data_IF_769433283722
#
_entry.id   IF_769433283722
#
_cell.length_a   1.000
_cell.length_b   1.000
_cell.length_c   1.000
_cell.angle_alpha   90.00
_cell.angle_beta   90.00
_cell.angle_gamma   90.00
#
_symmetry.space_group_name_H-M   'P 1'
#
loop_
_entity.id
_entity.type
_entity.pdbx_description
1 polymer ?
#
# COMPACT_ATOMS: atom_id res chain seq x y z
N UNK A 1 41.82 3.83 -27.34
CA UNK A 1 41.07 3.37 -26.33
C UNK A 1 40.15 2.21 -27.13
N UNK A 2 40.51 0.65 -26.58
CA UNK A 2 39.67 -0.32 -27.12
C UNK A 2 38.34 -0.83 -26.89
N UNK A 3 37.97 -0.81 -27.57
CA UNK A 3 36.09 -1.04 -27.50
C UNK A 3 35.83 -1.98 -26.55
N UNK A 4 36.53 -2.59 -26.25
CA UNK A 4 36.04 -3.59 -24.48
C UNK A 4 35.91 -2.55 -23.56
N UNK A 5 36.71 -1.63 -23.45
CA UNK A 5 36.69 -0.60 -22.24
C UNK A 5 35.89 0.72 -22.16
N UNK A 6 35.54 0.79 -23.76
CA UNK A 6 33.89 1.32 -24.01
C UNK A 6 33.16 0.62 -23.36
N UNK A 7 32.81 -0.60 -23.80
CA UNK A 7 31.74 -1.44 -22.92
C UNK A 7 31.46 -1.34 -21.73
N UNK A 8 32.61 -1.90 -21.10
CA UNK A 8 32.80 -1.55 -19.41
C UNK A 8 32.65 -0.39 -19.02
N UNK A 9 32.49 1.09 -19.65
CA UNK A 9 32.41 1.76 -19.02
C UNK A 9 30.46 2.51 -19.33
N UNK A 10 30.25 1.73 -20.46
CA UNK A 10 29.05 1.92 -20.53
C UNK A 10 28.03 1.06 -19.74
N UNK A 11 28.47 -0.12 -18.76
CA UNK A 11 28.01 -0.86 -18.22
C UNK A 11 27.62 -0.56 -16.51
N UNK A 12 28.26 0.69 -16.46
CA UNK A 12 28.56 1.00 -15.14
C UNK A 12 27.52 2.49 -14.86
N UNK A 13 27.34 2.98 -15.97
CA UNK A 13 26.90 4.50 -16.49
C UNK A 13 25.06 4.31 -16.17
N UNK A 14 24.42 2.97 -15.99
CA UNK A 14 22.80 2.40 -15.77
C UNK A 14 22.71 2.77 -13.85
N UNK A 15 23.13 4.20 -13.25
CA UNK A 15 22.60 4.12 -12.55
C UNK A 15 20.94 4.39 -12.14
N UNK A 16 20.51 3.00 -11.45
CA UNK A 16 18.80 2.82 -11.31
C UNK A 16 18.69 4.30 -10.75
N UNK A 17 18.11 4.72 -11.21
CA UNK A 17 16.89 6.10 -10.21
C UNK A 17 15.93 5.16 -10.03
N UNK A 18 15.95 4.46 -8.81
CA UNK A 18 14.82 4.00 -8.04
C UNK A 18 14.21 5.43 -7.91
N UNK A 19 13.41 6.39 -8.63
CA UNK A 19 12.27 7.35 -8.02
C UNK A 19 11.90 6.89 -6.59
N UNK A 20 11.81 7.65 -5.77
CA UNK A 20 11.24 7.49 -3.78
C UNK A 20 9.81 7.64 -4.79
N UNK A 21 9.11 6.67 -4.37
CA UNK A 21 8.06 7.17 -4.72
C UNK A 21 7.21 7.28 -2.79
N UNK A 22 6.92 8.85 -2.77
CA UNK A 22 6.20 8.68 -1.32
C UNK A 22 4.68 8.42 -1.14
N UNK A 23 4.41 7.80 -0.11
CA UNK A 23 3.08 7.46 -0.03
C UNK A 23 2.51 8.44 1.24
N UNK A 24 2.37 10.16 1.02
CA UNK A 24 1.69 11.12 1.53
C UNK A 24 0.65 10.92 1.35
N UNK A 25 -0.21 11.09 2.60
CA UNK A 25 -1.56 11.25 2.96
C UNK A 25 -2.01 9.78 2.39
N UNK A 26 -1.91 9.09 1.64
CA UNK A 26 -2.27 7.74 1.61
C UNK A 26 -3.19 7.09 2.70
N UNK A 27 -4.24 6.37 2.76
CA UNK A 27 -4.90 6.02 3.96
C UNK A 27 -5.29 4.71 3.22
N UNK A 28 -5.38 3.78 4.37
CA UNK A 28 -5.48 2.78 4.70
C UNK A 28 -7.17 2.10 5.24
N UNK A 29 -8.03 2.05 4.80
CA UNK A 29 -9.52 1.69 5.03
C UNK A 29 -9.75 0.07 5.48
N UNK A 30 -10.03 -0.26 6.43
CA UNK A 30 -10.74 -1.70 7.01
C UNK A 30 -12.29 -1.56 6.90
N UNK A 31 -12.72 -2.46 6.24
CA UNK A 31 -14.07 -2.69 6.01
C UNK A 31 -14.04 -4.71 6.37
N UNK A 32 -15.29 -4.56 6.99
CA UNK A 32 -15.72 -6.17 7.57
C UNK A 32 -16.62 -6.27 7.19
N UNK A 33 -16.66 -7.20 5.85
CA UNK A 33 -18.20 -7.35 5.14
C UNK A 33 -18.85 -8.64 5.83
N UNK A 34 -20.22 -8.27 5.89
CA UNK A 34 -21.19 -9.17 6.72
C UNK A 34 -22.19 -9.79 5.96
N UNK A 35 -22.47 -10.06 4.68
CA UNK A 35 -22.80 -10.58 3.61
C UNK A 35 -22.32 -11.11 2.72
N UNK A 36 -22.98 -11.85 1.95
CA UNK A 36 -22.24 -12.55 0.80
C UNK A 36 -22.38 -11.16 -0.38
N UNK A 37 -23.52 -10.38 -0.36
CA UNK A 37 -23.28 -9.32 -1.22
C UNK A 37 -22.25 -8.19 -1.53
N UNK A 38 -21.82 -8.14 0.46
CA UNK A 38 -20.72 -6.94 0.73
C UNK A 38 -19.84 -7.75 -0.35
N UNK A 39 -19.59 -9.11 -0.01
CA UNK A 39 -17.99 -9.94 -0.54
C UNK A 39 -18.09 -9.52 -1.94
N UNK A 40 -18.95 -9.98 -2.77
CA UNK A 40 -19.24 -9.52 -3.65
C UNK A 40 -18.39 -8.07 -4.36
N UNK A 41 -19.34 -6.89 -3.77
CA UNK A 41 -18.79 -6.00 -3.83
C UNK A 41 -17.42 -5.22 -3.73
N UNK A 42 -16.62 -5.94 -2.47
CA UNK A 42 -15.51 -6.03 -2.26
C UNK A 42 -14.49 -6.41 -3.57
N UNK A 43 -14.87 -8.02 -3.83
CA UNK A 43 -14.15 -8.51 -5.39
C UNK A 43 -14.17 -7.94 -6.50
N UNK A 44 -15.06 -7.02 -6.49
CA UNK A 44 -15.88 -6.41 -7.77
C UNK A 44 -14.65 -5.30 -7.75
N UNK A 45 -14.82 -4.31 -6.76
CA UNK A 45 -13.89 -3.09 -6.41
C UNK A 45 -12.34 -3.28 -6.80
N UNK A 46 -12.01 -4.86 -6.24
CA UNK A 46 -10.64 -5.40 -6.14
C UNK A 46 -10.73 -5.44 -7.48
N UNK A 47 -10.71 -5.53 -8.30
CA UNK A 47 -10.74 -5.11 -9.97
C UNK A 47 -10.37 -4.15 -10.44
N UNK A 48 -9.91 -2.88 -9.85
CA UNK A 48 -9.90 -1.02 -10.10
C UNK A 48 -8.16 -1.59 -9.28
N UNK A 49 -7.88 -0.74 -10.51
CA UNK A 49 -6.03 -0.76 -10.13
C UNK A 49 -5.74 0.12 -9.33
N UNK A 50 -6.71 1.49 -9.47
CA UNK A 50 -6.83 2.57 -8.58
C UNK A 50 -6.64 1.96 -6.88
N UNK A 51 -6.88 1.16 -6.35
CA UNK A 51 -7.05 0.66 -5.29
C UNK A 51 -6.32 -0.32 -5.21
N UNK A 52 -5.64 -0.91 -4.08
CA UNK A 52 -4.58 -1.54 -3.64
C UNK A 52 -5.31 -1.99 -1.98
N UNK A 53 -5.23 -3.67 -2.37
CA UNK A 53 -5.71 -4.98 -1.35
C UNK A 53 -4.49 -4.99 -0.49
N UNK A 54 -4.73 -5.15 0.54
CA UNK A 54 -3.30 -5.50 1.66
C UNK A 54 -4.22 -6.81 2.05
N UNK A 55 -5.08 -6.95 2.01
CA UNK A 55 -5.75 -8.17 2.25
C UNK A 55 -6.03 -9.08 1.03
N UNK A 56 -5.30 -10.21 1.22
CA UNK A 56 -5.41 -11.21 0.56
C UNK A 56 -6.56 -12.40 0.57
N UNK A 57 -7.73 -12.20 1.48
CA UNK A 57 -8.59 -12.99 1.34
C UNK A 57 -10.08 -11.92 1.96
N UNK A 58 -10.73 -11.96 0.87
CA UNK A 58 -11.81 -11.11 1.18
C UNK A 58 -12.98 -12.00 0.96
N UNK A 59 -13.38 -12.57 2.23
CA UNK A 59 -14.65 -13.40 2.90
C UNK A 59 -15.58 -12.55 4.10
N UNK A 60 -16.68 -12.81 4.12
CA UNK A 60 -17.46 -12.77 4.98
C UNK A 60 -16.86 -12.93 6.62
N UNK A 61 -17.00 -11.27 7.59
CA UNK A 61 -16.59 -11.70 8.50
C UNK A 61 -15.08 -11.18 8.56
N UNK A 62 -14.04 -10.75 7.75
CA UNK A 62 -13.22 -10.75 7.00
C UNK A 62 -12.70 -9.08 7.47
N UNK A 63 -11.02 -9.28 8.05
CA UNK A 63 -10.60 -8.01 8.12
C UNK A 63 -9.90 -7.36 6.43
N UNK A 64 -10.78 -6.83 5.66
CA UNK A 64 -10.21 -6.44 4.49
C UNK A 64 -9.64 -5.22 4.41
N UNK A 65 -8.42 -4.72 4.14
CA UNK A 65 -7.79 -3.50 4.29
C UNK A 65 -7.41 -3.25 2.75
N UNK A 66 -7.77 -1.92 2.43
CA UNK A 66 -7.71 -1.42 1.51
C UNK A 66 -6.88 0.25 1.49
N UNK A 67 -5.98 0.07 0.33
CA UNK A 67 -4.96 1.09 0.46
C UNK A 67 -5.18 2.10 -0.31
N UNK A 68 -5.63 3.57 -0.42
CA UNK A 68 -6.51 4.54 -0.96
C UNK A 68 -5.40 5.81 -1.28
N UNK A 69 -5.17 6.24 -2.65
CA UNK A 69 -4.23 7.06 -2.97
C UNK A 69 -4.97 8.33 -2.35
N UNK A 70 -4.86 9.90 -2.28
CA UNK A 70 -5.10 11.20 -1.88
C UNK A 70 -6.35 11.43 -3.25
N UNK A 71 -6.15 11.58 -3.90
CA UNK A 71 -7.01 11.84 -4.97
C UNK A 71 -8.30 11.20 -5.10
N UNK A 72 -8.07 9.85 -4.75
CA UNK A 72 -9.55 8.60 -5.29
C UNK A 72 -10.07 8.21 -3.70
N UNK A 73 -9.50 9.45 -2.16
CA UNK A 73 -10.02 8.99 -0.89
C UNK A 73 -11.55 9.51 -0.66
N UNK A 74 -12.20 10.58 -1.71
CA UNK A 74 -13.89 11.41 -1.99
C UNK A 74 -14.05 10.04 -2.34
N UNK A 75 -14.05 9.60 -3.65
CA UNK A 75 -14.67 8.88 -4.21
C UNK A 75 -14.88 7.45 -4.07
N UNK A 76 -14.07 6.88 -3.15
CA UNK A 76 -13.89 5.80 -1.85
C UNK A 76 -14.63 5.93 -1.55
N UNK A 77 -15.04 6.93 -0.21
CA UNK A 77 -15.35 7.07 0.66
C UNK A 77 -16.97 7.35 0.44
N UNK A 78 -17.32 8.23 -0.47
CA UNK A 78 -18.89 8.60 -1.53
C UNK A 78 -19.46 7.04 -1.38
N UNK A 79 -18.19 6.01 -2.59
CA UNK A 79 -18.81 4.45 -2.91
C UNK A 79 -19.51 3.97 -1.65
N UNK A 80 -18.69 3.83 -0.63
CA UNK A 80 -18.75 2.66 0.51
C UNK A 80 -19.90 3.65 1.31
N UNK A 81 -20.59 4.91 1.61
CA UNK A 81 -21.26 5.18 1.98
C UNK A 81 -22.33 4.98 1.04
N UNK A 82 -22.75 5.08 -0.55
CA UNK A 82 -23.47 4.89 -0.83
C UNK A 82 -24.37 3.08 -0.80
N UNK A 83 -23.12 2.48 -1.03
CA UNK A 83 -23.09 1.16 -0.70
C UNK A 83 -23.71 0.36 0.72
N UNK A 84 -23.69 1.31 1.32
CA UNK A 84 -24.27 1.23 2.88
C UNK A 84 -23.43 0.22 3.94
N UNK A 85 -22.31 0.02 3.39
CA UNK A 85 -20.94 -0.66 3.86
C UNK A 85 -19.96 0.13 4.64
N UNK A 86 -20.18 -0.07 6.15
CA UNK A 86 -19.36 0.89 6.92
C UNK A 86 -17.87 0.63 6.91
N UNK A 87 -16.85 1.60 6.45
CA UNK A 87 -15.73 1.67 6.41
C UNK A 87 -15.28 2.36 7.83
N UNK A 88 -13.62 2.26 8.40
CA UNK A 88 -12.57 3.09 9.22
C UNK A 88 -11.28 2.83 8.82
N UNK A 89 -11.08 4.14 9.25
CA UNK A 89 -9.40 4.46 8.66
C UNK A 89 -8.27 3.78 10.08
N UNK A 90 -7.94 2.65 9.54
CA UNK A 90 -6.64 1.84 10.08
C UNK A 90 -5.73 2.75 10.03
N UNK A 91 -4.94 3.04 9.30
CA UNK A 91 -3.97 4.11 8.77
C UNK A 91 -4.24 5.14 8.23
N UNK A 92 -3.60 6.36 8.56
CA UNK A 92 -4.90 7.88 8.07
C UNK A 92 -3.50 8.25 7.25
N UNK A 93 -1.84 8.01 7.71
CA UNK A 93 -1.19 8.15 6.72
C UNK A 93 -0.04 7.10 6.49
N UNK A 94 0.01 6.43 4.95
CA UNK A 94 1.00 5.19 5.32
C UNK A 94 2.46 5.78 4.98
N UNK A 95 2.87 7.04 4.73
CA UNK A 95 4.44 7.58 4.86
C UNK A 95 4.86 7.45 6.20
N UNK A 96 3.82 7.99 7.39
CA UNK A 96 4.30 7.88 8.11
C UNK A 96 4.42 6.66 8.99
N UNK A 97 3.61 5.72 8.68
CA UNK A 97 3.76 4.32 9.08
C UNK A 97 4.77 3.77 8.55
N UNK A 98 5.08 3.77 7.21
CA UNK A 98 6.78 3.83 6.58
C UNK A 98 7.97 4.32 8.12
N UNK A 99 7.89 5.65 8.29
CA UNK A 99 8.78 6.19 8.55
C UNK A 99 8.87 5.70 9.75
N UNK A 100 7.85 5.80 10.59
CA UNK A 100 8.11 4.84 12.04
C UNK A 100 8.30 3.47 12.23
N UNK A 101 8.45 2.75 11.06
CA UNK A 101 9.38 1.25 10.96
C UNK A 101 10.72 1.40 10.80
N UNK A 102 11.24 2.44 9.97
CA UNK A 102 12.44 2.84 10.34
C UNK A 102 13.25 3.27 10.83
N UNK A 103 12.40 4.22 11.78
CA UNK A 103 13.09 4.78 13.10
C UNK A 103 13.33 3.97 14.29
N UNK A 104 12.82 2.56 14.30
CA UNK A 104 12.39 1.37 15.03
C UNK A 104 14.63 0.83 15.01
N UNK A 105 15.07 1.42 15.96
CA UNK A 105 16.61 0.88 16.21
C UNK A 105 16.45 -0.36 16.30
N UNK A 106 17.46 -1.20 15.09
CA UNK A 106 17.93 -2.52 15.68
C UNK A 106 18.65 -3.13 17.03
N UNK A 107 18.31 -2.40 17.95
CA UNK A 107 18.59 -2.42 19.40
C UNK A 107 18.47 -3.76 20.08
N UNK A 108 18.60 -4.85 19.48
CA UNK A 108 18.58 -6.49 19.35
C UNK A 108 19.94 -6.11 19.87
N UNK A 109 20.25 -6.34 21.08
CA UNK A 109 20.99 -6.55 21.74
C UNK A 109 22.80 -6.91 21.17
N UNK A 110 23.39 -5.89 21.91
CA UNK A 110 25.36 -6.03 22.00
C UNK A 110 25.17 -6.46 22.95
N UNK A 111 25.11 -6.70 24.15
CA UNK A 111 25.53 -6.65 25.89
C UNK A 111 25.06 -7.53 26.15
N UNK A 112 24.93 -9.25 25.74
CA UNK A 112 24.55 -10.12 26.75
C UNK A 112 25.47 -11.11 26.08
N UNK A 113 26.95 -11.65 26.07
CA UNK A 113 27.66 -12.90 26.95
C UNK A 113 28.74 -12.84 27.65
#
# INVERSE_FOLDING_TARGET
MKFKEILFVLAIGTAINAEYVSYENYKVYKVVPETDNEVQILLDLQKNVDYVFWSDIIAKDSDVKIMVAPKNQEEFENYFKNVGIPTKVAIDNVQDAIDAQKRRPLDRNLNNY
#
